data_IF_707971048985
#
_entry.id   IF_707971048985
#
_cell.length_a   1.000
_cell.length_b   1.000
_cell.length_c   1.000
_cell.angle_alpha   90.00
_cell.angle_beta   90.00
_cell.angle_gamma   90.00
#
_symmetry.space_group_name_H-M   'P 1'
#
loop_
_entity.id
_entity.type
_entity.pdbx_description
1 polymer ?
#
# COMPACT_ATOMS: atom_id res chain seq x y z
N UNK A 1 32.61 36.86 -39.78
CA UNK A 1 32.20 37.71 -39.60
C UNK A 1 31.79 38.53 -38.87
N UNK A 2 31.83 38.98 -38.18
CA UNK A 2 32.31 39.89 -36.96
C UNK A 2 32.10 40.03 -35.83
N UNK A 3 33.33 40.20 -34.86
CA UNK A 3 33.03 40.31 -33.31
C UNK A 3 32.17 41.41 -32.64
N UNK A 4 31.59 41.62 -31.57
CA UNK A 4 31.61 42.71 -30.95
C UNK A 4 31.74 42.45 -29.32
N UNK A 5 33.31 42.56 -29.07
CA UNK A 5 32.88 43.17 -27.38
C UNK A 5 32.83 44.39 -26.96
N UNK A 6 32.05 44.08 -26.09
CA UNK A 6 31.79 45.29 -25.24
C UNK A 6 32.34 45.42 -24.04
N UNK A 7 32.97 46.21 -23.42
CA UNK A 7 33.96 45.68 -21.95
C UNK A 7 33.09 47.50 -21.20
N UNK A 8 33.23 46.90 -19.76
CA UNK A 8 32.65 48.53 -18.49
C UNK A 8 31.92 47.76 -17.90
N UNK A 9 32.90 47.40 -16.68
CA UNK A 9 33.33 48.25 -15.34
C UNK A 9 32.41 48.29 -14.52
N UNK A 10 32.95 47.96 -13.48
CA UNK A 10 32.44 47.91 -12.09
C UNK A 10 31.68 48.99 -11.29
N UNK A 11 31.02 48.38 -10.40
CA UNK A 11 30.77 49.78 -9.22
C UNK A 11 29.96 48.74 -7.90
N UNK A 12 31.00 48.74 -7.14
CA UNK A 12 30.73 48.09 -5.52
C UNK A 12 29.47 48.94 -4.58
N UNK A 13 28.26 48.53 -4.55
CA UNK A 13 27.93 48.62 -3.50
C UNK A 13 27.31 47.61 -2.33
N UNK A 14 27.93 47.76 -1.38
CA UNK A 14 27.70 46.78 -0.31
C UNK A 14 26.22 47.17 0.28
N UNK A 15 25.18 46.59 -0.15
CA UNK A 15 23.52 46.64 0.98
C UNK A 15 23.82 45.34 1.92
N UNK A 16 24.01 45.49 3.02
CA UNK A 16 23.55 44.82 4.02
C UNK A 16 22.22 44.52 4.10
N UNK A 17 21.81 43.28 3.94
CA UNK A 17 20.61 43.09 4.01
C UNK A 17 20.78 41.86 5.34
N UNK A 18 20.06 42.46 6.16
CA UNK A 18 19.69 41.14 7.52
C UNK A 18 19.27 40.02 6.79
N UNK A 19 19.93 38.78 6.89
CA UNK A 19 19.17 37.60 6.49
C UNK A 19 18.66 37.21 7.44
N UNK A 20 16.81 37.28 7.89
CA UNK A 20 15.96 36.64 9.01
C UNK A 20 16.60 35.19 8.96
N UNK A 21 16.94 34.79 10.14
CA UNK A 21 17.06 33.18 10.46
C UNK A 21 15.47 32.33 9.87
N UNK A 22 15.95 31.58 9.10
CA UNK A 22 14.08 30.95 8.74
C UNK A 22 13.75 29.78 10.02
N UNK A 23 12.60 30.37 10.45
CA UNK A 23 12.05 29.69 11.62
C UNK A 23 12.15 28.17 11.49
N UNK A 24 12.81 27.52 12.53
CA UNK A 24 12.63 25.70 12.66
C UNK A 24 10.72 25.46 12.49
N UNK A 25 10.77 25.06 11.68
CA UNK A 25 9.89 24.34 11.05
C UNK A 25 10.23 23.02 11.92
N UNK A 26 9.35 22.56 12.95
CA UNK A 26 9.41 21.62 13.98
C UNK A 26 9.24 20.24 13.28
N UNK A 27 9.38 19.73 12.91
CA UNK A 27 10.04 17.80 11.85
C UNK A 27 9.25 17.05 12.81
N UNK A 28 7.85 17.03 12.86
CA UNK A 28 7.11 16.20 13.36
C UNK A 28 7.17 14.61 13.38
N UNK A 29 8.06 14.68 12.18
CA UNK A 29 8.98 13.44 11.75
C UNK A 29 9.96 12.39 13.00
N UNK A 30 10.74 13.57 14.05
CA UNK A 30 11.40 12.93 14.90
C UNK A 30 10.37 12.14 16.03
N UNK A 31 9.25 12.37 16.14
CA UNK A 31 8.63 12.27 17.14
C UNK A 31 8.00 10.47 16.90
N UNK A 32 8.04 9.50 15.75
CA UNK A 32 7.93 8.68 15.36
C UNK A 32 9.50 7.57 15.82
N UNK A 33 10.56 8.30 15.33
CA UNK A 33 11.41 7.84 15.57
C UNK A 33 12.08 7.86 16.93
N UNK A 34 11.69 8.69 17.50
CA UNK A 34 11.59 8.96 19.29
C UNK A 34 11.12 7.59 20.19
N UNK A 35 9.70 7.63 19.39
CA UNK A 35 8.82 6.55 20.26
C UNK A 35 9.44 4.90 19.48
N UNK A 36 10.17 4.93 18.29
CA UNK A 36 10.38 3.87 17.93
C UNK A 36 11.97 3.41 18.92
N UNK A 37 12.84 4.27 19.26
CA UNK A 37 13.85 4.11 19.89
C UNK A 37 13.38 3.69 21.80
N UNK A 38 12.06 4.45 21.96
CA UNK A 38 12.39 3.69 23.62
C UNK A 38 11.63 2.53 23.43
N UNK A 39 10.85 1.99 22.60
CA UNK A 39 10.44 0.55 22.05
C UNK A 39 11.80 -0.46 22.43
N UNK A 40 12.58 -0.15 21.43
CA UNK A 40 13.99 -0.77 21.54
C UNK A 40 14.65 -1.23 22.76
N UNK A 41 14.15 -0.34 23.26
CA UNK A 41 15.10 0.26 25.08
C UNK A 41 14.75 -0.93 26.30
N UNK A 42 12.96 -1.30 25.62
CA UNK A 42 12.32 -1.87 27.21
C UNK A 42 12.48 -3.29 27.17
N UNK A 43 12.64 -4.40 27.80
CA UNK A 43 12.42 -5.69 28.21
C UNK A 43 11.42 -6.47 27.91
N UNK A 44 10.67 -5.52 27.52
CA UNK A 44 8.84 -6.22 27.54
C UNK A 44 8.39 -6.85 26.30
N UNK A 45 8.02 -7.43 26.61
CA UNK A 45 7.76 -8.89 24.96
C UNK A 45 6.79 -7.90 24.45
N UNK A 46 6.16 -7.18 24.12
CA UNK A 46 5.03 -7.09 23.87
C UNK A 46 5.43 -5.45 22.82
N UNK A 47 6.54 -4.82 23.59
CA UNK A 47 7.53 -3.23 22.87
C UNK A 47 7.99 -4.53 21.82
N UNK A 48 8.88 -5.61 21.77
CA UNK A 48 9.54 -6.19 20.76
C UNK A 48 8.54 -7.05 20.13
N UNK A 49 7.11 -7.11 20.39
CA UNK A 49 6.29 -7.96 19.18
C UNK A 49 5.94 -6.73 18.35
N UNK A 50 5.59 -5.67 18.72
CA UNK A 50 5.08 -4.02 17.88
C UNK A 50 6.03 -3.57 17.38
N UNK A 51 8.04 -4.14 17.43
CA UNK A 51 8.60 -3.16 17.01
C UNK A 51 8.72 -3.19 14.83
N UNK A 52 8.70 -2.40 14.98
CA UNK A 52 8.95 -2.33 13.44
C UNK A 52 10.04 -3.46 12.93
N UNK A 53 10.99 -3.52 13.14
CA UNK A 53 11.98 -4.86 12.99
C UNK A 53 11.13 -6.19 12.98
N UNK A 54 10.34 -6.08 14.40
CA UNK A 54 9.63 -7.16 13.83
C UNK A 54 8.28 -7.54 12.91
N UNK A 55 7.55 -6.54 12.78
CA UNK A 55 6.50 -6.21 11.91
C UNK A 55 7.25 -6.71 10.06
N UNK A 56 8.54 -5.91 9.72
CA UNK A 56 9.12 -5.93 8.59
C UNK A 56 8.92 -7.70 8.49
N UNK A 57 9.88 -8.27 9.48
CA UNK A 57 10.40 -9.93 9.68
C UNK A 57 8.95 -10.98 9.49
N UNK A 58 7.80 -10.25 10.42
CA UNK A 58 6.61 -10.96 10.53
C UNK A 58 6.31 -11.03 9.03
N UNK A 59 5.81 -9.92 8.22
CA UNK A 59 5.49 -9.36 6.99
C UNK A 59 5.97 -10.65 5.99
N UNK A 60 7.39 -10.57 5.83
CA UNK A 60 7.98 -11.58 5.04
C UNK A 60 8.19 -13.03 5.62
N UNK A 61 7.87 -13.81 6.43
CA UNK A 61 7.97 -14.85 7.17
C UNK A 61 6.98 -14.95 8.72
N UNK A 62 5.97 -15.01 8.61
CA UNK A 62 5.05 -14.94 9.66
C UNK A 62 4.92 -16.47 10.41
N UNK A 63 5.41 -17.14 9.76
CA UNK A 63 5.72 -18.82 10.84
C UNK A 63 7.00 -18.79 11.95
N UNK A 64 7.88 -17.55 11.67
CA UNK A 64 9.06 -17.53 12.55
C UNK A 64 9.08 -15.96 12.88
N UNK A 65 8.14 -15.36 13.42
CA UNK A 65 8.06 -13.93 14.13
C UNK A 65 7.18 -13.71 14.94
N UNK A 66 6.36 -13.38 16.18
CA UNK A 66 5.57 -13.29 16.61
C UNK A 66 4.38 -12.26 15.99
N UNK A 67 3.11 -12.58 15.95
CA UNK A 67 2.47 -11.81 15.24
C UNK A 67 1.87 -10.66 15.80
N UNK A 68 2.66 -9.18 15.53
CA UNK A 68 2.43 -8.04 15.74
C UNK A 68 0.91 -7.64 16.19
N UNK A 69 0.46 -6.52 16.84
CA UNK A 69 -0.69 -6.35 17.30
C UNK A 69 -1.16 -5.79 15.79
N UNK A 70 -2.97 -5.56 15.75
CA UNK A 70 -3.28 -5.03 14.45
C UNK A 70 -2.80 -2.96 14.43
N UNK A 71 -3.43 -2.86 15.75
CA UNK A 71 -2.70 -1.37 15.91
C UNK A 71 -1.33 -1.12 15.11
N UNK A 72 -0.15 -1.62 15.30
CA UNK A 72 1.15 -1.56 15.29
C UNK A 72 1.20 -1.87 13.70
N UNK A 73 0.36 -3.21 13.49
CA UNK A 73 0.82 -3.83 11.90
C UNK A 73 0.30 -2.86 10.97
N UNK A 74 -1.00 -1.90 11.34
CA UNK A 74 -1.50 -1.01 10.49
C UNK A 74 -0.74 0.13 10.23
N UNK A 75 -0.51 0.42 10.96
CA UNK A 75 0.27 1.86 11.30
C UNK A 75 1.64 1.65 10.51
N UNK A 76 2.24 0.59 10.63
CA UNK A 76 3.62 0.23 9.62
C UNK A 76 3.19 -0.06 8.38
N UNK A 77 1.69 -0.79 8.17
CA UNK A 77 1.86 -0.90 6.70
C UNK A 77 1.32 0.65 5.66
N UNK A 78 1.15 1.34 6.70
CA UNK A 78 0.75 2.79 5.90
C UNK A 78 1.90 3.67 6.11
N UNK A 79 2.64 3.36 6.68
CA UNK A 79 4.36 4.11 6.80
C UNK A 79 5.11 4.26 5.49
N UNK A 80 5.32 5.61 4.86
CA UNK A 80 5.96 5.52 3.36
C UNK A 80 7.32 5.10 3.45
N UNK A 81 7.79 5.55 4.62
CA UNK A 81 9.38 5.32 4.48
C UNK A 81 9.74 3.90 4.42
N UNK A 82 8.82 2.67 5.19
CA UNK A 82 8.67 1.36 5.18
C UNK A 82 8.65 1.12 3.79
N UNK A 83 7.93 1.80 2.68
CA UNK A 83 7.46 1.30 1.53
C UNK A 83 8.20 2.10 0.55
N UNK A 84 9.42 3.02 1.03
CA UNK A 84 9.96 3.88 0.09
C UNK A 84 10.95 2.58 -1.39
N UNK A 85 11.10 2.98 -2.17
CA UNK A 85 11.56 2.17 -2.91
C UNK A 85 12.75 2.78 -3.68
N UNK A 86 12.82 4.32 -3.22
CA UNK A 86 14.05 5.09 -3.72
C UNK A 86 14.96 5.26 -3.36
N UNK A 87 15.50 4.59 -2.06
CA UNK A 87 16.18 4.20 -1.59
C UNK A 87 16.64 2.85 -0.90
N UNK A 88 16.09 2.30 -1.21
CA UNK A 88 16.05 0.57 -0.98
C UNK A 88 15.73 -0.21 -2.75
N UNK A 89 16.38 -1.55 -2.70
CA UNK A 89 16.06 -2.61 -3.70
C UNK A 89 14.64 -2.84 -3.37
N UNK A 90 14.18 -3.37 -1.86
CA UNK A 90 12.84 -3.47 -1.96
C UNK A 90 12.31 -3.10 -0.59
N UNK A 91 11.18 -2.70 -0.57
CA UNK A 91 10.56 -1.99 0.64
C UNK A 91 10.88 -3.37 1.90
N UNK A 92 10.82 -2.41 2.98
CA UNK A 92 11.14 -2.99 4.00
C UNK A 92 9.97 -3.82 4.52
N UNK A 93 8.81 -3.19 4.62
CA UNK A 93 7.41 -3.97 5.21
C UNK A 93 6.65 -4.82 3.42
N UNK A 94 7.06 -5.71 3.38
CA UNK A 94 6.03 -6.99 2.70
C UNK A 94 4.98 -7.49 2.67
N UNK A 95 4.69 -9.12 2.46
CA UNK A 95 3.55 -9.22 2.53
C UNK A 95 2.16 -8.81 2.00
N UNK A 96 2.20 -7.95 1.24
CA UNK A 96 1.34 -7.74 -0.06
C UNK A 96 -0.59 -7.24 1.32
N UNK A 97 -0.73 -7.09 2.17
CA UNK A 97 -1.50 -6.83 3.40
C UNK A 97 -2.21 -5.50 3.24
N UNK A 98 -1.67 -4.98 2.27
CA UNK A 98 -2.32 -4.12 1.34
C UNK A 98 -2.05 -3.48 0.07
N UNK A 99 -3.03 -2.85 -0.63
CA UNK A 99 -2.41 -2.73 -1.48
C UNK A 99 -1.66 -1.30 -1.86
N UNK A 100 -0.33 -0.84 -2.20
CA UNK A 100 0.67 0.32 -2.41
C UNK A 100 1.31 -0.04 -3.73
N UNK A 101 0.97 1.41 -4.50
CA UNK A 101 1.22 1.39 -6.02
C UNK A 101 1.88 3.06 -5.76
N UNK A 102 2.75 3.11 -6.88
CA UNK A 102 3.27 4.95 -6.77
C UNK A 102 2.87 5.69 -7.74
N UNK A 103 2.64 6.38 -7.74
CA UNK A 103 2.05 7.42 -8.77
C UNK A 103 2.44 8.00 -9.46
N UNK A 104 2.36 8.42 -11.52
CA UNK A 104 3.27 9.33 -11.97
C UNK A 104 3.79 9.98 -11.18
N UNK A 105 3.47 10.95 -10.30
CA UNK A 105 3.52 12.39 -9.36
C UNK A 105 4.38 11.80 -8.59
N UNK A 106 4.68 10.70 -8.38
CA UNK A 106 5.92 10.34 -6.81
C UNK A 106 5.37 9.81 -5.80
N UNK A 107 4.06 10.04 -5.29
CA UNK A 107 2.51 9.88 -4.48
C UNK A 107 2.83 8.60 -4.22
N UNK A 108 2.15 8.08 -3.00
CA UNK A 108 1.66 6.59 -3.53
C UNK A 108 0.29 6.44 -2.77
N UNK A 109 -0.03 5.49 -3.75
CA UNK A 109 -1.72 4.98 -3.96
C UNK A 109 -1.77 3.96 -2.82
N UNK A 110 -3.06 4.03 -1.96
CA UNK A 110 -3.36 2.83 -0.84
C UNK A 110 -4.31 2.18 -1.36
N UNK A 111 -4.95 1.22 -1.00
CA UNK A 111 -5.79 0.64 -0.92
C UNK A 111 -5.98 -0.79 0.51
N UNK A 112 -6.82 -0.40 1.41
CA UNK A 112 -8.05 0.63 1.65
C UNK A 112 -6.90 2.19 1.49
N UNK A 113 -7.57 3.05 1.85
CA UNK A 113 -7.34 4.34 1.38
C UNK A 113 -6.89 4.81 2.90
N UNK A 114 -6.10 6.11 3.06
CA UNK A 114 -5.29 6.21 4.21
C UNK A 114 -6.29 6.80 5.11
N UNK A 115 -7.57 6.98 4.62
CA UNK A 115 -8.70 8.13 5.54
C UNK A 115 -9.63 6.96 5.93
N UNK A 116 -9.56 5.65 5.27
CA UNK A 116 -10.52 4.59 5.99
C UNK A 116 -10.23 4.48 7.14
N UNK A 117 -11.54 3.98 7.83
CA UNK A 117 -11.68 3.34 9.19
C UNK A 117 -10.28 2.51 9.60
N UNK A 118 -10.02 2.48 10.84
CA UNK A 118 -9.41 1.66 11.19
C UNK A 118 -10.13 -0.12 11.23
N UNK A 119 -11.02 0.21 11.80
CA UNK A 119 -12.03 -1.17 11.70
C UNK A 119 -12.03 -1.60 10.17
N UNK A 120 -12.35 -0.77 8.74
CA UNK A 120 -11.94 -1.24 7.69
C UNK A 120 -10.66 -1.59 7.18
N UNK A 121 -9.59 -0.60 7.44
CA UNK A 121 -8.65 -1.50 6.92
C UNK A 121 -8.15 -2.87 8.08
N UNK A 122 -8.52 -2.89 8.75
CA UNK A 122 -8.22 -4.22 9.94
C UNK A 122 -8.97 -5.37 9.35
N UNK A 123 -10.28 -5.35 8.60
CA UNK A 123 -11.05 -6.08 8.26
C UNK A 123 -10.42 -6.39 6.73
N UNK A 124 -9.78 -5.84 6.30
CA UNK A 124 -9.19 -5.59 4.84
C UNK A 124 -7.68 -6.81 5.28
N UNK A 125 -6.94 -6.24 6.07
CA UNK A 125 -5.75 -7.27 6.44
C UNK A 125 -6.31 -7.73 6.87
N UNK A 126 -7.37 -8.22 7.83
CA UNK A 126 -7.43 -9.94 8.10
C UNK A 126 -7.83 -10.45 7.26
N UNK A 127 -8.86 -10.05 6.13
CA UNK A 127 -8.97 -10.79 4.80
C UNK A 127 -7.40 -11.55 4.39
N UNK A 128 -6.54 -10.42 4.19
CA UNK A 128 -5.52 -10.98 3.15
C UNK A 128 -4.67 -11.83 4.28
N UNK A 129 -4.31 -11.48 5.51
CA UNK A 129 -4.00 -12.47 6.46
C UNK A 129 -4.09 -13.49 5.76
N UNK A 130 -5.29 -14.26 5.92
CA UNK A 130 -6.01 -15.40 5.40
C UNK A 130 -5.70 -15.86 4.28
N UNK A 131 -5.19 -15.17 3.14
CA UNK A 131 -4.55 -15.91 1.68
C UNK A 131 -3.16 -16.21 2.09
N UNK A 132 -2.68 -17.03 1.22
CA UNK A 132 -1.28 -17.54 0.37
C UNK A 132 -0.54 -15.81 0.40
N UNK A 133 1.24 -16.29 -0.13
CA UNK A 133 1.20 -15.13 -0.59
C UNK A 133 1.17 -14.88 -2.12
N UNK A 134 1.16 -16.27 -2.78
CA UNK A 134 0.54 -16.09 -4.39
C UNK A 134 -1.01 -15.83 -4.17
N UNK A 135 -1.81 -16.04 -3.54
CA UNK A 135 -3.22 -15.52 -3.79
C UNK A 135 -3.01 -13.76 -3.44
N UNK A 136 -2.58 -13.26 -2.26
CA UNK A 136 -2.53 -12.38 -2.30
C UNK A 136 -1.92 -11.70 -3.40
N UNK A 137 -1.02 -12.14 -3.89
CA UNK A 137 -0.11 -11.28 -5.32
C UNK A 137 -1.85 -11.15 -6.33
N UNK A 138 -2.32 -12.40 -6.37
CA UNK A 138 -3.45 -12.24 -7.36
C UNK A 138 -4.19 -10.94 -7.24
N UNK A 139 -4.74 -11.16 -5.60
CA UNK A 139 -5.89 -9.90 -5.53
C UNK A 139 -5.17 -8.10 -5.29
N UNK A 140 -3.89 -8.35 -5.04
CA UNK A 140 -3.54 -7.32 -5.32
C UNK A 140 -3.25 -6.63 -6.70
N UNK A 141 -3.36 -7.33 -7.17
CA UNK A 141 -2.87 -7.25 -9.15
C UNK A 141 -4.55 -7.00 -9.91
N UNK A 142 -4.88 -7.67 -8.78
CA UNK A 142 -6.84 -7.81 -9.62
C UNK A 142 -7.31 -6.04 -8.63
N UNK A 143 -7.33 -5.68 -7.76
CA UNK A 143 -7.37 -4.58 -6.79
C UNK A 143 -6.44 -3.38 -7.91
N UNK A 144 -5.09 -3.33 -8.49
CA UNK A 144 -4.37 -2.40 -8.74
C UNK A 144 -4.83 -1.90 -10.04
N UNK A 145 -5.50 -3.42 -11.07
CA UNK A 145 -5.96 -3.25 -12.31
C UNK A 145 -7.57 -2.44 -12.01
N UNK A 146 -7.95 -2.79 -11.40
CA UNK A 146 -9.50 -1.83 -10.81
C UNK A 146 -9.64 -0.33 -11.03
N UNK A 147 -8.08 -0.17 -9.68
CA UNK A 147 -8.10 0.96 -9.72
C UNK A 147 -6.97 2.09 -10.93
N UNK A 148 -6.54 1.00 -11.56
CA UNK A 148 -5.92 1.40 -13.31
C UNK A 148 -4.60 1.58 -13.51
N UNK A 149 -3.93 1.26 -12.11
CA UNK A 149 -2.76 1.11 -11.98
C UNK A 149 -1.58 -0.34 -13.06
N UNK A 150 -2.40 -1.19 -13.56
CA UNK A 150 -2.06 -2.26 -14.81
C UNK A 150 -2.36 -1.76 -16.29
N UNK A 151 -1.32 -1.58 -17.29
CA UNK A 151 -1.86 -1.61 -18.73
C UNK A 151 -2.28 -2.71 -19.37
N UNK A 152 -2.55 -4.09 -18.22
CA UNK A 152 -2.53 -5.21 -19.32
C UNK A 152 -3.77 -5.74 -18.92
N UNK A 153 -5.12 -4.72 -18.32
CA UNK A 153 -6.24 -5.39 -18.26
C UNK A 153 -7.00 -3.83 -18.47
N UNK A 154 -7.40 -3.86 -19.77
CA UNK A 154 -8.22 -2.52 -20.53
C UNK A 154 -9.87 -2.65 -20.42
N UNK A 155 -10.25 -4.25 -19.77
CA UNK A 155 -11.45 -4.34 -19.37
C UNK A 155 -12.05 -3.78 -18.21
N UNK A 156 -11.04 -3.89 -16.97
CA UNK A 156 -11.15 -3.23 -15.60
C UNK A 156 -10.88 -2.10 -15.76
N UNK A 157 -9.99 -1.51 -16.92
CA UNK A 157 -9.88 -0.26 -17.04
C UNK A 157 -10.96 1.12 -17.07
N UNK A 158 -12.38 0.00 -18.14
CA UNK A 158 -13.76 1.07 -18.06
C UNK A 158 -14.17 1.14 -16.69
N UNK A 159 -14.19 0.84 -15.76
CA UNK A 159 -14.35 0.91 -14.12
C UNK A 159 -13.60 1.76 -13.29
N UNK A 160 -12.80 1.90 -13.61
CA UNK A 160 -11.38 2.62 -13.07
C UNK A 160 -11.77 4.49 -12.55
N UNK A 161 -13.28 4.83 -12.94
CA UNK A 161 -12.73 6.13 -12.64
C UNK A 161 -13.90 6.05 -11.66
N UNK A 162 -13.58 5.13 -10.68
CA UNK A 162 -14.16 4.98 -9.02
C UNK A 162 -13.14 5.36 -8.51
N UNK A 163 -12.62 6.46 -7.67
CA UNK A 163 -12.03 6.65 -6.65
C UNK A 163 -11.80 5.74 -5.59
N UNK A 164 -10.85 5.21 -5.28
CA UNK A 164 -10.71 4.56 -4.34
C UNK A 164 -11.67 4.47 -2.98
N UNK A 165 -12.02 5.62 -2.58
CA UNK A 165 -12.35 6.22 -1.33
C UNK A 165 -14.41 5.74 -1.78
N UNK A 166 -14.54 5.16 -2.88
CA UNK A 166 -15.90 5.22 -3.09
C UNK A 166 -15.80 3.86 -3.82
N UNK A 167 -15.42 2.83 -3.00
CA UNK A 167 -15.30 1.20 -2.81
C UNK A 167 -14.94 0.91 -1.43
N UNK A 168 -15.96 0.54 -0.64
CA UNK A 168 -15.63 0.03 0.75
C UNK A 168 -14.88 -1.86 0.82
N UNK A 169 -14.18 -1.75 1.37
CA UNK A 169 -14.05 -3.31 1.40
C UNK A 169 -14.56 -4.13 1.71
N UNK A 170 -15.60 -4.02 2.01
CA UNK A 170 -16.16 -5.01 2.09
C UNK A 170 -17.74 -5.50 1.12
N UNK A 171 -17.66 -4.75 0.16
CA UNK A 171 -18.10 -4.91 -1.21
C UNK A 171 -16.90 -4.72 -2.74
N UNK A 172 -15.82 -4.47 -1.92
CA UNK A 172 -14.65 -4.76 -2.88
C UNK A 172 -14.86 -6.45 -3.90
N UNK A 173 -14.59 -7.00 -2.88
CA UNK A 173 -14.44 -8.80 -3.01
C UNK A 173 -15.56 -9.18 -4.01
N UNK A 174 -16.93 -8.66 -3.68
CA UNK A 174 -17.86 -8.74 -4.23
C UNK A 174 -17.84 -8.49 -5.81
N UNK A 175 -17.76 -7.24 -5.94
CA UNK A 175 -17.20 -6.25 -7.36
C UNK A 175 -16.39 -7.01 -7.88
N UNK A 176 -15.40 -7.37 -7.25
CA UNK A 176 -13.82 -8.16 -8.32
C UNK A 176 -14.17 -9.54 -8.55
N UNK A 177 -14.89 -10.48 -8.11
CA UNK A 177 -15.85 -11.19 -8.44
C UNK A 177 -16.80 -11.58 -9.53
N UNK A 178 -17.43 -10.77 -9.05
CA UNK A 178 -18.74 -10.52 -10.32
C UNK A 178 -17.63 -9.89 -11.81
N UNK A 179 -16.68 -9.44 -11.95
CA UNK A 179 -16.49 -8.41 -12.94
C UNK A 179 -14.94 -9.80 -13.24
N UNK A 180 -14.58 -10.46 -12.55
CA UNK A 180 -14.18 -11.69 -13.03
C UNK A 180 -14.74 -12.84 -13.90
N UNK A 181 -15.92 -13.29 -13.28
CA UNK A 181 -17.01 -14.11 -13.39
C UNK A 181 -17.45 -13.66 -14.81
N UNK A 182 -17.56 -12.33 -14.99
CA UNK A 182 -18.49 -11.92 -16.41
C UNK A 182 -17.20 -11.95 -16.83
N UNK A 183 -15.90 -11.47 -16.70
CA UNK A 183 -15.03 -11.71 -17.88
C UNK A 183 -15.14 -13.21 -18.19
N UNK A 184 -14.76 -14.02 -17.86
CA UNK A 184 -14.95 -15.86 -17.51
C UNK A 184 -16.01 -16.04 -18.43
N UNK A 185 -17.09 -15.54 -18.68
CA UNK A 185 -18.27 -15.87 -19.51
C UNK A 185 -18.02 -15.37 -21.06
N UNK A 186 -16.99 -13.95 -21.10
CA UNK A 186 -16.33 -14.02 -22.39
C UNK A 186 -15.80 -14.29 -23.33
N UNK A 187 -14.51 -14.56 -22.45
CA UNK A 187 -13.54 -15.43 -22.95
C UNK A 187 -13.58 -16.47 -24.09
N UNK A 188 -13.04 -17.15 -24.78
CA UNK A 188 -13.48 -18.30 -25.65
C UNK A 188 -12.65 -19.05 -24.51
N UNK A 189 -13.31 -20.57 -24.67
CA UNK A 189 -12.40 -22.12 -24.23
C UNK A 189 -10.59 -22.00 -24.49
N UNK A 190 -10.42 -21.32 -25.41
CA UNK A 190 -8.52 -21.30 -25.69
C UNK A 190 -8.50 -20.19 -25.81
N UNK A 191 -8.80 -19.29 -24.99
CA UNK A 191 -8.02 -18.07 -24.12
C UNK A 191 -6.74 -18.16 -23.82
N UNK A 192 -5.65 -17.52 -24.05
CA UNK A 192 -4.69 -17.91 -22.95
C UNK A 192 -4.43 -17.85 -21.76
N UNK A 193 -5.30 -16.61 -21.53
CA UNK A 193 -5.60 -15.63 -20.35
C UNK A 193 -6.45 -16.16 -19.26
N UNK A 194 -7.35 -17.58 -20.17
CA UNK A 194 -8.62 -18.22 -19.39
C UNK A 194 -7.96 -19.00 -17.93
N UNK A 195 -7.05 -20.01 -17.99
CA UNK A 195 -6.42 -20.47 -16.90
C UNK A 195 -6.10 -19.18 -15.27
N UNK A 196 -5.76 -18.33 -16.01
CA UNK A 196 -5.17 -17.05 -15.02
C UNK A 196 -6.28 -16.76 -14.42
N UNK A 197 -7.82 -16.35 -15.19
CA UNK A 197 -8.52 -15.86 -14.77
C UNK A 197 -9.70 -16.86 -13.89
N UNK A 198 -8.99 -18.41 -13.94
CA UNK A 198 -10.07 -18.92 -13.18
C UNK A 198 -9.33 -19.19 -12.01
N UNK A 199 -7.99 -19.13 -11.86
CA UNK A 199 -7.02 -18.43 -10.81
C UNK A 199 -7.59 -17.69 -9.71
N UNK A 200 -7.87 -16.63 -10.40
CA UNK A 200 -8.50 -15.30 -9.77
C UNK A 200 -9.81 -15.44 -9.19
N UNK A 201 -10.99 -16.23 -10.06
CA UNK A 201 -12.40 -16.36 -9.15
C UNK A 201 -11.80 -17.40 -7.91
N UNK A 202 -11.04 -18.47 -8.25
CA UNK A 202 -11.17 -19.67 -6.91
C UNK A 202 -10.85 -18.44 -6.13
N UNK A 203 -9.72 -17.97 -5.78
CA UNK A 203 -9.11 -17.35 -4.52
C UNK A 203 -10.01 -16.30 -4.18
N UNK A 204 -11.03 -15.74 -5.10
CA UNK A 204 -12.18 -14.93 -4.76
C UNK A 204 -13.53 -15.36 -4.02
N UNK A 205 -13.65 -16.81 -4.86
CA UNK A 205 -14.51 -17.66 -3.97
C UNK A 205 -13.89 -17.90 -2.74
N UNK A 206 -12.81 -18.56 -2.55
CA UNK A 206 -12.40 -18.43 -1.30
C UNK A 206 -12.47 -17.40 -0.23
N UNK A 207 -12.32 -16.14 -0.34
CA UNK A 207 -12.59 -15.31 -0.13
C UNK A 207 -14.37 -14.83 0.76
N UNK A 208 -15.49 -15.31 -0.46
CA UNK A 208 -16.65 -14.85 -0.32
C UNK A 208 -16.57 -16.17 0.94
N UNK A 209 -16.65 -17.48 0.22
CA UNK A 209 -16.77 -18.73 1.58
C UNK A 209 -16.56 -18.59 2.77
N UNK A 210 -14.84 -17.48 2.92
CA UNK A 210 -14.80 -17.50 4.44
C UNK A 210 -15.70 -16.38 5.35
N UNK A 211 -16.05 -15.44 4.25
CA UNK A 211 -16.83 -14.44 5.21
C UNK A 211 -18.71 -15.04 5.03
N UNK A 212 -18.87 -15.82 4.52
CA UNK A 212 -20.26 -16.16 5.25
C UNK A 212 -19.78 -17.33 6.45
N UNK A 213 -18.78 -17.96 6.41
CA UNK A 213 -18.55 -18.82 7.48
C UNK A 213 -18.64 -17.86 8.65
N UNK A 214 -17.75 -16.94 8.79
CA UNK A 214 -17.38 -15.97 9.69
C UNK A 214 -19.02 -15.37 10.13
N UNK A 215 -19.57 -14.64 9.15
CA UNK A 215 -21.40 -14.36 9.48
C UNK A 215 -22.43 -15.54 10.25
N UNK A 216 -22.01 -16.83 9.62
CA UNK A 216 -22.85 -17.58 10.23
C UNK A 216 -22.43 -18.04 11.94
N UNK A 217 -20.99 -18.04 12.13
CA UNK A 217 -20.59 -18.17 13.21
C UNK A 217 -20.80 -17.06 14.28
N UNK A 218 -21.01 -16.06 13.53
CA UNK A 218 -21.52 -14.81 14.42
C UNK A 218 -22.91 -14.65 15.23
N UNK A 219 -23.65 -15.55 14.36
CA UNK A 219 -24.94 -15.93 14.89
C UNK A 219 -25.17 -16.43 15.96
N UNK A 220 -24.50 -17.61 15.84
CA UNK A 220 -24.66 -18.42 17.32
C UNK A 220 -23.90 -17.66 18.48
#
# INVERSE_FOLDING_TARGET
MAYLRVHGTEDAAHVHSSVAKPSKKTDDGGSFAVMLSDVLSTSDPDAKRNSVENICNWTAHPDRYPEPDDEALIAALYNDDLRDYSTMAKPRIGGRLVVCQKNPDGSLFYYPPRDASFEEKRAFVDTMKGLSREERYQVTNLISDMFGFSPFHPFLRRQSQRTAGAVQSSTLFDLLRDEVIKDLKQMHVDDPNRPWREQEAAVLDKIFERREAAKRSAVH
#
